data_IF_262671205344
#
_entry.id   IF_262671205344
#
_cell.length_a   1.000
_cell.length_b   1.000
_cell.length_c   1.000
_cell.angle_alpha   90.00
_cell.angle_beta   90.00
_cell.angle_gamma   90.00
#
_symmetry.space_group_name_H-M   'P 1'
#
loop_
_entity.id
_entity.type
_entity.pdbx_description
1 polymer ?
#
# COMPACT_ATOMS: atom_id res chain seq x y z
N UNK A 1 20.78 -0.21 15.63
CA UNK A 1 20.54 -0.76 14.30
C UNK A 1 18.94 -1.33 14.20
N UNK A 2 17.78 -0.43 14.16
CA UNK A 2 16.92 -0.53 13.69
C UNK A 2 16.36 -1.72 12.96
N UNK A 3 15.69 -2.81 13.54
CA UNK A 3 15.44 -4.21 12.67
C UNK A 3 14.47 -3.85 11.33
N UNK A 4 15.20 -4.28 10.26
CA UNK A 4 14.63 -4.01 9.15
C UNK A 4 13.04 -4.87 9.22
N UNK A 5 12.14 -4.43 9.78
CA UNK A 5 10.96 -5.35 9.69
C UNK A 5 10.38 -5.80 8.22
N UNK A 6 10.73 -6.46 8.03
CA UNK A 6 9.87 -7.20 6.86
C UNK A 6 8.36 -6.84 6.70
N UNK A 7 7.57 -6.62 6.06
CA UNK A 7 6.45 -6.46 5.94
C UNK A 7 5.95 -8.31 5.64
N UNK A 8 5.64 -9.03 6.23
CA UNK A 8 5.73 -10.27 5.98
C UNK A 8 4.10 -10.44 6.00
N UNK A 9 2.92 -10.68 4.87
CA UNK A 9 1.79 -11.52 4.66
C UNK A 9 1.82 -12.75 5.89
N UNK A 10 1.28 -12.53 6.36
CA UNK A 10 0.60 -13.46 8.12
C UNK A 10 -0.88 -13.90 7.67
N UNK A 11 -0.92 -14.78 8.81
CA UNK A 11 -1.94 -15.44 8.59
C UNK A 11 -3.06 -14.75 9.32
N UNK A 12 -4.57 -14.76 9.16
CA UNK A 12 -5.46 -13.69 9.22
C UNK A 12 -4.98 -12.10 8.53
N UNK A 13 -4.07 -11.89 7.97
CA UNK A 13 -4.31 -10.57 7.22
C UNK A 13 -5.16 -10.55 5.98
N UNK A 14 -5.31 -9.34 5.24
CA UNK A 14 -6.31 -9.08 4.42
C UNK A 14 -5.44 -8.51 3.58
N UNK A 15 -5.19 -8.89 2.20
CA UNK A 15 -4.16 -7.89 0.99
C UNK A 15 -5.70 -7.32 0.22
N UNK A 16 -5.44 -6.24 0.30
CA UNK A 16 -6.48 -5.02 -0.86
C UNK A 16 -5.83 -4.54 -1.86
N UNK A 17 -6.01 -5.47 -3.41
CA UNK A 17 -5.88 -5.26 -3.95
C UNK A 17 -6.59 -4.36 -5.18
N UNK A 18 -6.47 -3.67 -5.88
CA UNK A 18 -6.97 -3.22 -7.36
C UNK A 18 -7.38 -4.35 -8.08
N UNK A 19 -8.45 -4.07 -8.97
CA UNK A 19 -9.10 -4.74 -10.21
C UNK A 19 -8.15 -4.62 -11.45
N UNK A 20 -7.34 -3.88 -11.79
CA UNK A 20 -6.23 -4.20 -12.68
C UNK A 20 -6.06 -5.65 -13.03
N UNK A 21 -6.26 -6.18 -14.27
CA UNK A 21 -5.68 -7.26 -15.21
C UNK A 21 -4.44 -7.62 -15.05
N UNK A 22 -3.17 -6.53 -14.33
CA UNK A 22 -1.99 -7.39 -14.08
C UNK A 22 -1.77 -7.82 -12.61
N UNK A 23 -3.04 -7.38 -11.87
CA UNK A 23 -2.65 -7.84 -10.33
C UNK A 23 -3.42 -9.55 -10.37
N UNK A 24 -3.97 -9.68 -10.96
CA UNK A 24 -4.60 -10.99 -11.48
C UNK A 24 -3.93 -12.13 -12.43
N UNK A 25 -2.84 -12.14 -12.66
CA UNK A 25 -1.56 -12.77 -12.87
C UNK A 25 -1.88 -14.31 -12.62
N UNK A 26 -1.55 -15.30 -12.46
CA UNK A 26 -1.55 -16.46 -11.98
C UNK A 26 -0.71 -16.49 -11.06
N UNK A 27 -0.80 -17.20 -9.98
CA UNK A 27 0.02 -17.85 -8.92
C UNK A 27 -0.32 -16.60 -7.26
N UNK A 28 -0.68 -14.98 -7.69
CA UNK A 28 -1.27 -14.06 -6.70
C UNK A 28 -1.86 -14.67 -5.82
N UNK A 29 -3.34 -15.17 -5.95
CA UNK A 29 -3.93 -16.03 -5.26
C UNK A 29 -3.67 -16.48 -4.20
N UNK A 30 -2.63 -18.03 -5.14
CA UNK A 30 -2.26 -18.74 -4.40
C UNK A 30 -0.87 -18.58 -3.28
N UNK A 31 -0.28 -17.91 -3.54
CA UNK A 31 0.91 -17.34 -3.04
C UNK A 31 0.30 -16.89 -1.49
N UNK A 32 -0.64 -15.56 -1.86
CA UNK A 32 -1.39 -15.27 -0.33
C UNK A 32 -2.08 -15.79 0.00
N UNK A 33 -2.85 -16.95 0.05
CA UNK A 33 -3.23 -17.56 0.90
C UNK A 33 -3.01 -19.08 1.46
N UNK A 34 -1.56 -19.01 0.71
CA UNK A 34 -0.69 -20.27 0.94
C UNK A 34 -0.03 -19.92 2.66
N UNK A 35 -0.29 -18.72 2.89
CA UNK A 35 0.42 -18.08 4.14
C UNK A 35 -0.59 -17.72 4.92
N UNK A 36 -2.32 -18.27 4.73
CA UNK A 36 -3.26 -18.12 5.77
C UNK A 36 -3.67 -17.03 5.81
N UNK A 37 -3.28 -15.72 4.87
CA UNK A 37 -4.08 -14.57 4.26
C UNK A 37 -5.21 -14.77 3.54
N UNK A 38 -5.95 -13.72 3.24
CA UNK A 38 -7.31 -13.61 2.22
C UNK A 38 -6.52 -12.17 1.45
N UNK A 39 -7.10 -12.97 0.43
CA UNK A 39 -6.92 -11.64 -0.84
C UNK A 39 -8.25 -10.79 -1.23
N UNK A 40 -8.15 -9.71 -1.47
CA UNK A 40 -9.71 -9.13 -1.98
C UNK A 40 -9.61 -8.25 -2.76
N UNK A 41 -9.72 -8.41 -4.55
CA UNK A 41 -10.13 -7.27 -5.40
C UNK A 41 -11.27 -6.54 -5.26
N UNK A 42 -10.99 -5.25 -5.20
CA UNK A 42 -11.51 -3.44 -5.46
C UNK A 42 -12.55 -4.19 -6.66
N UNK A 43 -13.79 -4.12 -6.31
CA UNK A 43 -14.68 -3.67 -7.60
C UNK A 43 -14.59 -2.66 -8.61
N UNK A 44 -14.61 -2.92 -9.48
CA UNK A 44 -14.39 -2.07 -10.64
C UNK A 44 -14.51 -0.44 -10.47
N UNK A 45 -14.13 0.43 -11.27
CA UNK A 45 -14.01 1.76 -10.48
C UNK A 45 -14.49 2.09 -9.34
N UNK A 46 -13.86 1.45 -8.10
CA UNK A 46 -14.13 2.21 -6.86
C UNK A 46 -13.24 2.97 -5.96
N UNK A 47 -12.24 3.57 -6.85
CA UNK A 47 -10.85 3.98 -6.20
C UNK A 47 -11.44 4.89 -4.57
N UNK A 48 -12.56 4.61 -4.45
CA UNK A 48 -12.62 5.42 -3.03
C UNK A 48 -12.42 4.56 -1.54
N UNK A 49 -12.34 2.99 -2.43
CA UNK A 49 -11.97 1.75 -1.68
C UNK A 49 -10.27 1.81 -1.35
N UNK A 50 -9.82 2.43 -2.27
CA UNK A 50 -8.26 2.08 -2.64
C UNK A 50 -7.51 2.75 -1.57
N UNK A 51 -7.08 2.64 -0.70
CA UNK A 51 -5.92 2.39 0.60
C UNK A 51 -5.08 3.66 -0.46
N UNK A 52 -4.48 3.28 -1.35
CA UNK A 52 -3.19 3.27 -1.44
C UNK A 52 -3.55 5.01 -2.36
N UNK A 53 -4.60 5.69 -2.82
CA UNK A 53 -4.82 7.21 -3.19
C UNK A 53 -4.61 8.15 -2.17
N UNK A 54 -4.75 7.96 -1.13
CA UNK A 54 -4.59 8.83 -0.39
C UNK A 54 -2.95 9.05 0.25
N UNK A 55 -2.39 8.03 0.37
CA UNK A 55 -1.22 7.69 0.64
C UNK A 55 -0.04 8.00 -0.61
N UNK A 56 -1.02 7.99 -1.37
CA UNK A 56 -0.10 8.40 -3.14
C UNK A 56 -0.13 10.04 -3.26
N UNK A 57 -1.37 10.67 -3.12
CA UNK A 57 -1.61 11.90 -2.73
C UNK A 57 -0.45 12.64 -1.80
N UNK A 58 -0.21 12.08 -0.63
CA UNK A 58 0.68 12.99 0.21
C UNK A 58 2.31 12.77 -0.01
N UNK A 59 2.70 11.20 -0.69
CA UNK A 59 3.93 10.86 -1.27
C UNK A 59 4.19 12.15 -2.45
N UNK A 60 3.24 12.08 -3.15
CA UNK A 60 3.29 12.83 -4.79
C UNK A 60 3.08 14.48 -4.13
N UNK A 61 2.91 14.91 -2.77
CA UNK A 61 3.41 16.23 -2.49
C UNK A 61 4.34 16.74 -2.31
N UNK A 62 5.17 15.94 -1.30
CA UNK A 62 6.59 15.53 -1.08
C UNK A 62 7.71 15.96 -2.28
N UNK A 63 7.50 14.38 -3.42
CA UNK A 63 8.02 14.53 -4.58
C UNK A 63 8.22 15.55 -5.28
N UNK A 64 6.90 16.38 -5.69
CA UNK A 64 6.96 17.17 -6.77
C UNK A 64 7.45 18.11 -6.50
N UNK A 65 8.21 18.78 -5.00
CA UNK A 65 9.39 19.33 -4.89
C UNK A 65 10.73 19.38 -4.76
N UNK A 66 10.99 18.04 -4.43
CA UNK A 66 11.89 17.17 -4.01
C UNK A 66 13.47 17.22 -5.14
N UNK A 67 12.26 16.68 -6.15
CA UNK A 67 13.64 16.15 -7.11
C UNK A 67 13.41 16.62 -8.32
N UNK A 68 14.93 16.57 -8.92
CA UNK A 68 14.30 16.76 -10.85
C UNK A 68 15.32 15.68 -11.73
N UNK A 69 15.74 14.75 -11.17
CA UNK A 69 16.30 13.67 -11.55
C UNK A 69 16.25 12.37 -11.19
N UNK A 70 16.07 11.06 -12.33
CA UNK A 70 15.67 9.77 -11.66
C UNK A 70 16.49 9.70 -10.27
N UNK A 71 18.16 9.75 -9.87
CA UNK A 71 18.45 9.21 -9.02
C UNK A 71 17.91 10.11 -7.80
N UNK A 72 17.87 11.40 -8.00
CA UNK A 72 17.23 12.42 -6.38
C UNK A 72 16.31 11.60 -6.24
N UNK A 73 15.24 11.38 -7.13
CA UNK A 73 13.81 11.02 -6.94
C UNK A 73 13.84 9.79 -6.11
N UNK A 74 14.74 8.93 -6.27
CA UNK A 74 14.84 7.22 -5.82
C UNK A 74 14.92 7.22 -4.26
N UNK A 75 15.96 8.88 -4.07
CA UNK A 75 16.28 8.49 -2.71
C UNK A 75 15.25 9.48 -1.80
N UNK A 76 14.50 9.84 -2.76
CA UNK A 76 13.28 11.14 -2.09
C UNK A 76 12.40 10.12 -1.53
N UNK A 77 11.76 9.23 -2.46
CA UNK A 77 11.20 7.77 -2.24
C UNK A 77 11.35 7.15 -0.94
N UNK A 78 12.60 7.16 -0.82
CA UNK A 78 12.82 5.80 -0.14
C UNK A 78 12.77 6.70 1.61
N UNK A 79 12.97 8.28 1.52
CA UNK A 79 12.69 8.96 2.79
C UNK A 79 11.74 9.35 2.88
N UNK A 80 10.80 9.12 1.86
CA UNK A 80 9.31 9.94 2.36
C UNK A 80 8.37 8.47 3.19
N UNK A 81 9.06 7.18 2.62
CA UNK A 81 8.15 6.03 3.02
C UNK A 81 8.32 5.99 4.56
N UNK A 82 9.33 6.68 5.07
CA UNK A 82 9.53 7.08 6.68
C UNK A 82 8.63 8.02 7.16
N UNK A 83 7.86 8.64 6.42
CA UNK A 83 7.32 9.97 6.89
C UNK A 83 5.62 9.35 6.98
N UNK A 84 5.10 7.82 7.03
CA UNK A 84 3.98 7.43 7.48
C UNK A 84 3.66 7.19 8.67
N UNK A 85 2.80 7.79 9.56
CA UNK A 85 2.63 7.18 10.52
C UNK A 85 1.44 6.34 11.11
N UNK A 86 1.61 5.33 11.77
CA UNK A 86 0.91 4.20 12.11
C UNK A 86 -0.92 4.95 12.43
N UNK A 87 -1.07 5.93 12.69
CA UNK A 87 -2.33 6.64 13.05
C UNK A 87 -2.74 7.00 11.69
N UNK A 88 -1.93 7.81 11.07
CA UNK A 88 -2.52 8.57 9.64
C UNK A 88 -2.82 6.89 8.71
N UNK A 89 -1.91 6.20 8.83
CA UNK A 89 -1.99 5.01 7.99
C UNK A 89 -3.34 4.25 8.47
N UNK A 90 -3.73 4.60 9.68
CA UNK A 90 -5.04 3.64 10.38
C UNK A 90 -6.37 4.68 9.91
N UNK A 91 -6.02 6.15 9.79
CA UNK A 91 -6.90 7.24 9.84
C UNK A 91 -7.26 6.33 8.10
N UNK A 92 -6.34 6.30 7.14
CA UNK A 92 -6.63 5.81 5.78
C UNK A 92 -7.34 4.82 5.49
N UNK A 93 -7.33 3.55 6.27
CA UNK A 93 -7.89 2.58 5.99
C UNK A 93 -9.61 2.88 6.80
N UNK A 94 -9.93 3.44 7.80
CA UNK A 94 -11.32 4.35 7.97
C UNK A 94 -11.73 4.85 6.97
N UNK A 95 -10.95 5.41 6.44
CA UNK A 95 -11.30 6.72 5.24
C UNK A 95 -11.97 5.98 4.24
N UNK A 96 -11.66 4.58 3.51
CA UNK A 96 -11.98 4.23 2.57
C UNK A 96 -12.69 2.79 3.21
N UNK A 97 -13.35 3.31 4.30
CA UNK A 97 -14.54 1.94 4.37
C UNK A 97 -14.15 0.77 5.63
N UNK A 98 -12.66 0.47 5.78
CA UNK A 98 -12.44 -0.38 6.55
C UNK A 98 -12.16 -0.45 7.88
N UNK A 99 -12.67 -1.30 8.83
CA UNK A 99 -12.93 -1.13 10.07
C UNK A 99 -10.93 -1.94 10.70
N UNK A 100 -10.64 -1.17 11.25
CA UNK A 100 -8.87 -1.38 11.07
C UNK A 100 -8.84 -1.36 12.76
N UNK A 101 -9.47 -2.20 13.25
CA UNK A 101 -9.32 -2.55 15.17
C UNK A 101 -8.79 -4.08 15.15
#
# INVERSE_FOLDING_TARGET
MPSSRTLRCQSGDTVVMDNLPAHKVSGIREHIEAVGARLLYLPAYSPDFNLIELAFAKLNSFLRSAARTIPDLWEAIKQSVNRFAPDECRAYLAAAGYDAT
#
